data_IF_240326789579
#
_entry.id   IF_240326789579
#
_cell.length_a   1.000
_cell.length_b   1.000
_cell.length_c   1.000
_cell.angle_alpha   90.00
_cell.angle_beta   90.00
_cell.angle_gamma   90.00
#
_symmetry.space_group_name_H-M   'P 1'
#
loop_
_entity.id
_entity.type
_entity.pdbx_description
1 polymer ?
#
# COMPACT_ATOMS: atom_id res chain seq x y z
N UNK A 1 -11.54 26.81 -61.30
CA UNK A 1 -10.84 27.27 -60.21
C UNK A 1 -11.28 25.77 -59.07
N UNK A 2 -10.04 24.88 -59.05
CA UNK A 2 -10.42 23.59 -58.25
C UNK A 2 -9.85 23.98 -56.66
N UNK A 3 -11.52 23.36 -56.20
CA UNK A 3 -11.22 23.62 -54.32
C UNK A 3 -10.88 22.50 -53.79
N UNK A 4 -9.38 22.77 -53.11
CA UNK A 4 -9.04 21.08 -52.58
C UNK A 4 -9.85 21.64 -51.44
N UNK A 5 -10.07 20.18 -50.54
CA UNK A 5 -10.84 20.34 -49.47
C UNK A 5 -9.39 19.30 -48.70
N UNK A 6 -8.82 19.64 -47.43
CA UNK A 6 -7.84 19.55 -46.96
C UNK A 6 -8.75 18.07 -45.70
N UNK A 7 -8.66 17.19 -45.91
CA UNK A 7 -9.10 16.43 -44.22
C UNK A 7 -7.99 16.16 -43.34
N UNK A 8 -8.72 16.94 -42.60
CA UNK A 8 -7.23 16.56 -41.22
C UNK A 8 -7.74 15.57 -40.66
N UNK A 9 -7.01 14.48 -40.24
CA UNK A 9 -7.32 13.55 -39.32
C UNK A 9 -6.49 13.48 -38.15
N UNK A 10 -7.54 13.98 -37.11
CA UNK A 10 -7.02 14.04 -35.75
C UNK A 10 -6.56 12.58 -35.23
N UNK A 11 -6.04 11.99 -34.95
CA UNK A 11 -5.58 10.43 -34.41
C UNK A 11 -5.72 11.10 -33.25
N UNK A 12 -6.58 10.42 -32.10
CA UNK A 12 -6.91 10.87 -31.00
C UNK A 12 -5.78 9.37 -30.54
N UNK A 13 -4.88 9.95 -29.92
CA UNK A 13 -4.28 8.75 -29.24
C UNK A 13 -4.57 8.50 -27.81
N UNK A 14 -5.36 7.48 -27.80
CA UNK A 14 -5.57 6.81 -26.68
C UNK A 14 -4.67 5.83 -25.70
N UNK A 15 -3.85 7.40 -24.39
CA UNK A 15 -3.36 6.43 -23.99
C UNK A 15 -3.96 5.25 -23.13
N UNK A 16 -3.14 4.01 -23.24
CA UNK A 16 -4.01 2.66 -22.06
C UNK A 16 -3.31 2.93 -21.05
N UNK A 17 -4.34 3.95 -20.33
CA UNK A 17 -3.84 3.48 -18.74
C UNK A 17 -4.15 2.29 -17.85
N UNK A 18 -2.98 1.61 -17.97
CA UNK A 18 -2.65 0.31 -17.51
C UNK A 18 -3.19 0.86 -16.14
N UNK A 19 -3.95 -0.27 -16.11
CA UNK A 19 -5.15 -1.09 -14.88
C UNK A 19 -4.26 -1.22 -13.84
N UNK A 20 -4.70 -0.67 -12.72
CA UNK A 20 -4.00 -0.44 -11.90
C UNK A 20 -3.74 -2.45 -11.46
N UNK A 21 -2.60 -2.64 -10.36
CA UNK A 21 -2.63 -4.12 -9.99
C UNK A 21 -3.97 -4.26 -8.53
N UNK A 22 -4.42 -5.40 -8.53
CA UNK A 22 -5.47 -6.10 -7.95
C UNK A 22 -4.42 -6.66 -6.46
N UNK A 23 -4.54 -6.16 -5.49
CA UNK A 23 -3.93 -6.48 -4.41
C UNK A 23 -4.72 -6.94 -3.13
N UNK A 24 -5.73 -7.09 -3.68
CA UNK A 24 -7.11 -7.73 -2.78
C UNK A 24 -6.36 -9.13 -2.32
N UNK A 25 -6.86 -9.76 -0.93
CA UNK A 25 -6.32 -10.97 -0.35
C UNK A 25 -5.82 -10.61 0.65
N UNK A 26 -5.38 -12.32 1.50
CA UNK A 26 -5.07 -12.22 2.59
C UNK A 26 -3.38 -12.92 2.04
N UNK A 27 -2.78 -12.22 2.96
CA UNK A 27 -1.33 -12.66 3.01
C UNK A 27 -0.46 -12.46 3.81
N UNK A 28 0.67 -13.86 3.42
CA UNK A 28 1.42 -14.03 4.83
C UNK A 28 3.02 -14.01 4.27
N UNK A 29 3.50 -13.50 5.44
CA UNK A 29 5.25 -13.12 4.83
C UNK A 29 5.91 -14.42 4.80
N UNK A 30 6.87 -14.17 4.31
CA UNK A 30 8.09 -14.89 3.90
C UNK A 30 8.81 -14.73 4.88
N UNK A 31 9.12 -15.14 6.22
CA UNK A 31 9.98 -14.51 6.71
C UNK A 31 11.76 -14.85 6.41
N UNK A 32 11.60 -15.79 5.44
CA UNK A 32 12.84 -16.40 5.04
C UNK A 32 13.37 -14.98 3.39
N UNK A 33 12.45 -14.50 2.78
CA UNK A 33 13.08 -13.41 2.34
C UNK A 33 12.93 -12.16 2.47
N UNK A 34 12.25 -11.74 3.77
CA UNK A 34 12.23 -10.32 3.74
C UNK A 34 13.56 -10.39 4.81
N UNK A 35 13.63 -8.68 5.06
CA UNK A 35 14.70 -8.26 5.83
C UNK A 35 14.05 -7.00 6.77
N UNK A 36 13.77 -6.84 7.63
CA UNK A 36 13.01 -5.96 8.96
C UNK A 36 14.41 -5.11 9.43
N UNK A 37 14.32 -3.61 9.60
CA UNK A 37 15.21 -3.23 10.30
C UNK A 37 14.56 -3.26 11.19
N UNK A 38 15.25 -3.43 12.99
CA UNK A 38 14.93 -3.33 14.06
C UNK A 38 14.29 -2.18 14.63
N UNK A 39 14.82 -0.90 13.81
CA UNK A 39 14.63 0.74 13.66
C UNK A 39 13.55 1.32 13.32
N UNK A 40 13.06 0.45 11.93
CA UNK A 40 11.88 1.07 11.46
C UNK A 40 11.03 0.21 11.76
N UNK A 41 9.89 0.83 12.32
CA UNK A 41 8.54 1.02 12.73
C UNK A 41 7.45 0.74 11.21
N UNK A 42 7.30 -0.38 11.40
CA UNK A 42 6.65 -1.11 9.65
C UNK A 42 5.05 -0.24 9.88
N UNK A 43 5.12 0.36 8.82
CA UNK A 43 3.73 1.26 9.26
C UNK A 43 3.31 1.97 10.17
N UNK A 44 4.07 2.74 10.91
CA UNK A 44 4.07 3.27 12.21
C UNK A 44 3.33 2.20 13.34
N UNK A 45 2.70 1.82 12.59
CA UNK A 45 1.72 0.61 13.63
C UNK A 45 2.38 -0.56 14.47
N UNK A 46 4.00 -0.70 14.39
CA UNK A 46 4.55 -1.88 15.16
C UNK A 46 5.71 -1.13 15.54
N UNK A 47 6.26 -1.28 16.16
CA UNK A 47 7.39 -0.90 17.23
C UNK A 47 8.60 -1.40 16.74
N UNK A 48 8.00 -2.83 16.52
CA UNK A 48 9.59 -3.69 15.68
C UNK A 48 8.79 -4.98 15.21
N UNK A 49 8.91 -5.41 14.02
CA UNK A 49 9.38 -6.34 13.20
C UNK A 49 7.80 -5.91 12.09
N UNK A 50 7.53 -7.54 11.64
CA UNK A 50 6.61 -7.05 10.12
C UNK A 50 5.37 -7.62 11.02
N UNK A 51 4.01 -7.73 10.24
CA UNK A 51 2.95 -8.17 10.57
C UNK A 51 3.17 -9.94 9.26
N UNK A 52 2.97 -10.97 10.37
CA UNK A 52 2.84 -12.22 9.93
C UNK A 52 1.97 -12.20 8.65
N UNK A 53 0.76 -11.53 8.99
CA UNK A 53 -0.61 -11.76 8.25
C UNK A 53 -1.06 -10.25 7.77
N UNK A 54 -1.22 -10.18 6.59
CA UNK A 54 -2.08 -8.94 6.04
C UNK A 54 -2.85 -9.20 5.27
N UNK A 55 -4.14 -8.39 5.20
CA UNK A 55 -5.61 -8.37 5.15
C UNK A 55 -5.45 -6.98 3.99
N UNK A 56 -5.74 -7.07 2.86
CA UNK A 56 -5.61 -5.86 1.88
C UNK A 56 -7.47 -5.76 0.94
N UNK A 57 -7.64 -5.02 1.38
CA UNK A 57 -8.84 -4.38 0.89
C UNK A 57 -8.85 -3.35 -0.46
N UNK A 58 -9.48 -3.54 -1.73
CA UNK A 58 -9.08 -2.84 -2.81
C UNK A 58 -10.72 -2.45 -3.45
N UNK A 59 -11.59 -1.39 -3.18
CA UNK A 59 -12.26 -0.93 -3.61
C UNK A 59 -12.61 -0.54 -5.00
N UNK A 60 -13.66 -0.52 -5.81
CA UNK A 60 -13.23 0.29 -7.17
C UNK A 60 -12.96 1.50 -7.20
N UNK A 61 -13.11 2.15 -6.46
CA UNK A 61 -12.56 3.50 -5.75
C UNK A 61 -11.11 3.83 -6.00
N UNK A 62 -10.36 2.28 -6.05
CA UNK A 62 -8.84 2.95 -6.07
C UNK A 62 -8.44 3.07 -4.78
N UNK A 63 -8.89 2.80 -4.20
CA UNK A 63 -8.33 3.30 -2.34
C UNK A 63 -7.94 1.50 -1.86
N UNK A 64 -6.70 1.30 -1.35
CA UNK A 64 -6.06 0.10 -0.57
C UNK A 64 -6.35 0.76 1.15
N UNK A 65 -7.01 -0.52 1.68
CA UNK A 65 -6.71 -0.53 2.75
C UNK A 65 -5.87 -1.72 3.54
N UNK A 66 -5.16 -2.02 3.92
CA UNK A 66 -4.11 -2.50 4.84
C UNK A 66 -4.57 -2.86 6.21
N UNK A 67 -4.94 -4.46 6.37
CA UNK A 67 -5.64 -4.34 8.35
C UNK A 67 -3.91 -5.74 8.79
N UNK A 68 -3.49 -5.23 9.64
CA UNK A 68 -2.75 -6.76 9.95
C UNK A 68 -3.36 -7.05 11.52
N UNK A 69 -2.69 -8.70 11.65
CA UNK A 69 -3.51 -8.99 12.73
C UNK A 69 -2.81 -8.45 14.29
N UNK A 70 -1.89 -7.87 13.77
CA UNK A 70 -1.24 -7.27 15.45
C UNK A 70 -1.71 -6.30 15.94
N UNK A 71 -2.48 -5.41 15.33
CA UNK A 71 -2.82 -4.03 15.13
C UNK A 71 -4.30 -4.02 15.53
N UNK A 72 -4.73 -4.49 16.73
CA UNK A 72 -6.54 -4.52 16.94
C UNK A 72 -6.86 -2.82 16.64
N UNK A 73 -7.36 -2.56 16.00
CA UNK A 73 -8.15 -1.27 15.12
C UNK A 73 -7.45 -0.55 14.29
N UNK A 74 -6.51 -0.67 14.06
CA UNK A 74 -5.47 0.35 12.81
C UNK A 74 -5.06 -0.15 11.39
N UNK A 75 -5.34 -0.21 10.87
CA UNK A 75 -6.31 0.06 9.28
C UNK A 75 -4.86 0.87 8.57
N UNK A 76 -3.79 0.92 7.59
CA UNK A 76 -3.06 1.68 6.57
C UNK A 76 -4.07 1.96 5.63
N UNK A 77 -4.47 2.94 5.18
CA UNK A 77 -5.44 3.52 3.68
C UNK A 77 -4.36 4.43 3.04
N UNK A 78 -4.12 3.87 1.86
CA UNK A 78 -3.84 4.39 0.90
C UNK A 78 -4.89 4.84 -0.64
N UNK A 79 -4.89 5.97 -0.42
CA UNK A 79 -5.98 7.12 -1.56
C UNK A 79 -4.93 7.26 -2.98
N UNK A 80 -4.43 6.49 -3.76
CA UNK A 80 -4.06 7.22 -4.79
C UNK A 80 -4.83 8.24 -5.54
N UNK A 81 -3.47 9.71 -5.64
CA UNK A 81 -3.47 10.99 -5.75
C UNK A 81 -4.14 12.06 -4.97
N UNK A 82 -4.33 11.83 -3.66
CA UNK A 82 -4.68 11.97 -2.48
C UNK A 82 -3.73 11.79 -1.48
N UNK A 83 -3.70 12.84 -0.39
CA UNK A 83 -3.17 12.60 0.74
C UNK A 83 -4.04 11.28 1.87
N UNK A 84 -3.41 10.76 2.55
CA UNK A 84 -3.90 9.70 4.03
C UNK A 84 -3.26 9.90 5.04
N UNK A 85 -3.86 9.90 5.92
CA UNK A 85 -3.59 9.76 7.44
C UNK A 85 -4.18 8.91 8.24
N UNK A 86 -3.21 8.21 8.69
CA UNK A 86 -3.42 6.72 9.55
C UNK A 86 -3.04 6.74 10.77
N UNK A 87 -3.89 6.82 12.25
CA UNK A 87 -3.17 6.82 13.40
C UNK A 87 -2.54 5.40 13.52
N UNK A 88 -1.23 5.93 13.92
CA UNK A 88 -0.12 4.80 14.35
C UNK A 88 -0.12 4.39 15.71
N UNK A 89 0.17 3.03 16.39
CA UNK A 89 0.09 2.63 17.61
C UNK A 89 1.05 3.67 18.23
N UNK A 90 0.64 3.80 19.91
CA UNK A 90 1.19 5.27 20.81
C UNK A 90 0.72 6.33 20.32
N UNK A 91 -0.03 6.68 19.78
CA UNK A 91 -0.66 7.89 19.62
C UNK A 91 -0.08 8.96 18.73
N UNK A 92 0.46 8.21 17.84
CA UNK A 92 1.42 8.65 16.23
C UNK A 92 -0.07 8.68 15.38
N UNK A 93 0.99 9.48 14.17
CA UNK A 93 0.46 9.00 12.79
C UNK A 93 0.59 9.32 11.71
N UNK A 94 1.26 8.38 10.80
CA UNK A 94 1.47 8.18 9.35
C UNK A 94 0.49 9.07 8.18
N UNK A 95 1.37 9.83 7.24
CA UNK A 95 0.93 10.82 6.63
C UNK A 95 1.65 10.49 5.46
N UNK A 96 0.59 10.55 4.59
CA UNK A 96 1.39 10.04 2.78
C UNK A 96 0.64 10.34 2.12
N UNK A 97 1.02 10.44 0.76
CA UNK A 97 0.68 11.01 -0.62
C UNK A 97 0.74 9.88 -1.15
N UNK A 98 -0.29 8.92 -2.01
CA UNK A 98 -0.16 8.12 -2.50
C UNK A 98 0.08 7.71 -4.14
N UNK A 99 0.93 7.55 -5.23
CA UNK A 99 0.85 7.71 -6.71
C UNK A 99 0.96 6.06 -7.20
N UNK A 100 0.46 6.11 -8.66
CA UNK A 100 0.56 4.83 -8.96
C UNK A 100 1.89 5.29 -9.84
N UNK A 101 2.74 4.17 -10.40
CA UNK A 101 4.01 3.99 -10.78
C UNK A 101 4.14 2.94 -11.62
N UNK A 102 3.53 2.98 -12.58
CA UNK A 102 3.34 1.55 -13.50
C UNK A 102 2.02 0.57 -12.55
N UNK A 103 2.90 -0.65 -12.31
CA UNK A 103 2.28 -1.77 -11.08
C UNK A 103 2.80 -1.63 -10.07
N UNK A 104 3.11 -0.50 -9.47
CA UNK A 104 3.91 -0.17 -8.08
C UNK A 104 2.88 0.85 -7.69
N UNK A 105 2.54 0.71 -6.28
CA UNK A 105 1.76 2.08 -5.24
C UNK A 105 2.65 2.66 -4.30
N UNK A 106 3.15 4.23 -5.10
CA UNK A 106 4.48 4.65 -3.98
C UNK A 106 3.56 5.47 -3.12
N UNK A 107 4.15 5.83 -1.84
CA UNK A 107 3.68 6.16 -0.95
C UNK A 107 4.27 7.14 0.09
N UNK A 108 4.80 8.63 -0.24
CA UNK A 108 5.64 8.95 0.58
C UNK A 108 4.88 10.16 1.64
N UNK A 109 5.74 10.20 3.07
CA UNK A 109 5.09 11.70 3.63
C UNK A 109 6.44 11.31 5.22
N UNK A 110 5.27 10.84 6.02
CA UNK A 110 5.82 11.06 7.33
C UNK A 110 4.82 10.40 8.57
N UNK A 111 5.82 9.75 9.26
CA UNK A 111 5.35 9.18 10.51
C UNK A 111 5.91 10.79 11.63
N UNK A 112 4.95 11.26 12.11
CA UNK A 112 4.61 11.64 13.37
C UNK A 112 4.42 11.61 14.77
N UNK A 113 5.45 11.54 15.86
CA UNK A 113 5.02 10.94 17.03
C UNK A 113 4.47 11.39 18.14
N UNK A 114 3.98 11.38 19.05
CA UNK A 114 3.26 11.83 19.79
C UNK A 114 4.21 13.13 20.39
N UNK A 115 5.56 12.66 20.81
CA UNK A 115 6.32 13.98 21.07
C UNK A 115 6.23 14.66 20.24
N UNK A 116 6.15 14.59 18.86
CA UNK A 116 5.89 15.78 18.12
C UNK A 116 7.36 15.49 16.84
N UNK A 117 8.31 14.51 17.40
CA UNK A 117 9.08 14.39 16.14
C UNK A 117 8.39 13.59 15.00
N UNK A 118 8.84 13.64 14.00
CA UNK A 118 8.58 13.88 12.45
C UNK A 118 9.72 12.71 11.84
N UNK A 119 9.91 11.89 11.11
CA UNK A 119 10.51 10.76 10.48
C UNK A 119 9.86 10.62 9.04
N UNK A 120 11.05 11.17 7.88
CA UNK A 120 9.95 10.33 6.78
C UNK A 120 9.81 9.36 6.71
N UNK A 121 9.07 8.88 5.55
CA UNK A 121 8.79 7.85 4.98
C UNK A 121 8.49 8.00 3.51
N UNK A 122 8.55 6.63 3.11
CA UNK A 122 8.22 6.23 1.31
C UNK A 122 8.51 4.58 1.97
N UNK A 123 7.12 4.40 1.17
CA UNK A 123 6.58 2.82 0.87
C UNK A 123 6.05 2.47 -0.55
N UNK A 124 7.02 1.38 -0.97
CA UNK A 124 6.25 0.90 -2.08
C UNK A 124 5.76 -0.36 -2.21
N UNK A 125 4.92 -0.53 -2.88
CA UNK A 125 3.82 -1.93 -3.11
C UNK A 125 3.95 -2.68 -4.27
N UNK A 126 4.81 -3.42 -4.43
CA UNK A 126 4.37 -4.11 -5.66
C UNK A 126 4.33 -5.55 -5.84
N UNK A 127 3.30 -5.88 -7.01
CA UNK A 127 2.84 -7.24 -7.47
C UNK A 127 3.68 -7.98 -8.18
N UNK A 128 4.20 -9.04 -8.09
CA UNK A 128 5.02 -10.14 -8.89
C UNK A 128 3.80 -10.70 -9.25
N UNK A 129 3.12 -11.02 -9.84
CA UNK A 129 2.44 -12.37 -10.90
C UNK A 129 1.34 -12.39 -10.26
N UNK A 130 0.82 -11.93 -9.25
CA UNK A 130 -0.77 -11.41 -8.55
C UNK A 130 -0.54 -12.37 -7.56
N UNK A 131 0.50 -13.00 -7.09
CA UNK A 131 0.79 -14.27 -5.65
C UNK A 131 1.87 -13.64 -4.90
N UNK A 132 2.68 -12.58 -5.07
CA UNK A 132 3.90 -12.47 -4.15
C UNK A 132 4.06 -10.79 -4.84
N UNK A 133 3.48 -10.20 -2.87
CA UNK A 133 3.55 -8.75 -2.57
C UNK A 133 4.79 -8.68 -1.97
N UNK A 134 5.40 -7.71 -2.63
CA UNK A 134 6.77 -6.84 -2.15
C UNK A 134 6.35 -5.50 -1.48
N UNK A 135 6.52 -5.14 0.00
CA UNK A 135 6.87 -4.21 1.04
C UNK A 135 7.73 -3.21 0.91
N UNK A 136 8.23 -2.21 0.09
CA UNK A 136 9.39 -1.85 0.78
C UNK A 136 9.15 -0.49 1.79
N UNK A 137 9.58 -0.36 2.91
CA UNK A 137 9.77 1.17 3.45
C UNK A 137 11.22 1.25 3.95
N UNK A 138 11.23 2.67 3.77
CA UNK A 138 12.09 3.68 3.59
C UNK A 138 12.12 4.57 4.50
N UNK A 139 12.92 4.69 5.35
CA UNK A 139 13.25 5.84 6.60
C UNK A 139 14.45 6.35 6.65
N UNK A 140 14.87 7.46 7.75
CA UNK A 140 16.60 7.79 7.56
C UNK A 140 17.33 6.61 7.94
N UNK A 141 17.04 5.37 8.87
CA UNK A 141 17.71 4.74 9.25
C UNK A 141 17.55 3.31 8.37
N UNK A 142 17.07 3.50 7.37
CA UNK A 142 17.48 2.48 6.05
C UNK A 142 16.44 2.04 5.14
N UNK A 143 16.04 0.84 5.04
CA UNK A 143 15.47 0.13 3.65
C UNK A 143 14.60 -1.19 4.36
N UNK A 144 13.61 -1.50 4.60
CA UNK A 144 13.17 -2.59 4.97
C UNK A 144 12.53 -3.16 3.75
N UNK A 145 12.89 -4.25 3.57
CA UNK A 145 11.67 -4.98 2.60
C UNK A 145 11.02 -6.13 2.73
N UNK A 146 9.70 -6.03 2.69
CA UNK A 146 8.67 -7.33 3.04
C UNK A 146 8.61 -8.04 1.92
N UNK A 147 8.58 -9.40 2.26
CA UNK A 147 7.52 -10.40 0.71
C UNK A 147 6.96 -10.89 1.58
N UNK A 148 5.25 -11.45 0.91
CA UNK A 148 4.45 -11.74 1.28
C UNK A 148 4.34 -12.66 -0.41
N UNK A 149 3.85 -13.65 1.04
CA UNK A 149 3.09 -15.13 -0.15
C UNK A 149 1.46 -14.91 -0.12
N UNK A 150 0.80 -14.87 -1.34
CA UNK A 150 -0.77 -15.02 -1.24
C UNK A 150 -1.62 -15.88 -0.56
N UNK A 151 -2.39 -15.83 0.26
CA UNK A 151 -2.96 -17.33 0.72
C UNK A 151 -4.56 -17.06 0.39
N UNK A 152 -4.92 -18.12 -0.50
CA UNK A 152 -6.64 -18.15 -1.05
C UNK A 152 -7.35 -18.94 -0.48
N UNK A 153 -7.01 -19.72 0.79
CA UNK A 153 -7.61 -20.10 1.24
C UNK A 153 -7.97 -19.97 2.64
N UNK A 154 -7.80 -18.82 3.26
CA UNK A 154 -8.11 -17.91 4.37
C UNK A 154 -9.03 -16.74 4.11
N UNK A 155 -10.50 -17.33 3.87
CA UNK A 155 -11.11 -16.25 4.21
C UNK A 155 -10.51 -14.87 4.44
N UNK A 156 -11.28 -13.83 4.01
CA UNK A 156 -10.76 -12.45 4.54
C UNK A 156 -10.61 -12.66 6.07
N UNK A 157 -10.57 -11.85 7.24
CA UNK A 157 -10.72 -11.85 8.47
C UNK A 157 -11.59 -12.45 9.46
N UNK A 158 -12.43 -13.75 8.66
CA UNK A 158 -13.15 -14.50 9.48
C UNK A 158 -12.52 -15.37 10.57
N UNK A 159 -11.14 -15.83 10.31
CA UNK A 159 -10.47 -16.05 11.65
C UNK A 159 -9.28 -15.20 12.04
N UNK A 160 -9.67 -14.22 11.78
CA UNK A 160 -8.72 -13.34 12.72
C UNK A 160 -9.33 -12.95 13.96
N UNK A 161 -8.25 -12.54 15.30
CA UNK A 161 -8.42 -12.31 16.26
C UNK A 161 -9.81 -11.47 16.46
N UNK A 162 -9.70 -10.41 15.77
CA UNK A 162 -10.76 -8.99 15.36
C UNK A 162 -11.54 -9.31 14.53
N UNK A 163 -12.69 -8.44 14.75
CA UNK A 163 -14.03 -8.52 13.74
C UNK A 163 -13.00 -7.56 12.46
N UNK A 164 -13.35 -8.08 10.89
CA UNK A 164 -13.08 -7.77 9.70
C UNK A 164 -14.12 -6.23 9.96
N UNK A 165 -13.37 -5.28 9.48
CA UNK A 165 -14.07 -3.85 9.15
C UNK A 165 -13.59 -3.97 7.84
N UNK A 166 -15.54 -3.99 7.45
CA UNK A 166 -15.70 -3.68 5.94
C UNK A 166 -15.57 -2.27 5.87
N UNK A 167 -14.64 -1.86 5.25
CA UNK A 167 -14.84 -0.26 4.79
C UNK A 167 -15.66 -0.09 3.31
N UNK A 168 -16.79 1.11 3.76
CA UNK A 168 -17.83 1.17 2.63
C UNK A 168 -16.85 1.62 1.08
#
# INVERSE_FOLDING_TARGET
MQKFVLLACVVASATLQAQAPDFSGTWRLDEAKSKVLATAGLFGLIPAGAPKMLHITQPANGTLVIESQVNEGHSRIYKPGRESSTPAGQGGAVTVTSKWDGKSLISEGAFKAPNGDTTTVREVLSLTDGKQLTLEVTTPAGTSTLHYEKITDVGPCEKWPTPCKRFP
#
